data_IF_247659158999
#
_entry.id   IF_247659158999
#
_cell.length_a   1.000
_cell.length_b   1.000
_cell.length_c   1.000
_cell.angle_alpha   90.00
_cell.angle_beta   90.00
_cell.angle_gamma   90.00
#
_symmetry.space_group_name_H-M   'P 1'
#
loop_
_entity.id
_entity.type
_entity.pdbx_description
1 polymer ?
#
# COMPACT_ATOMS: atom_id res chain seq x y z
N UNK A 1 -18.77 -21.76 31.08
CA UNK A 1 -18.49 -20.51 30.30
C UNK A 1 -17.10 -20.56 29.10
N UNK A 2 -16.30 -21.11 29.53
CA UNK A 2 -15.01 -21.08 28.35
C UNK A 2 -15.84 -21.72 26.76
N UNK A 3 -16.30 -22.94 26.62
CA UNK A 3 -16.73 -23.48 25.68
C UNK A 3 -17.71 -22.89 25.18
N UNK A 4 -18.44 -21.95 25.77
CA UNK A 4 -19.24 -20.70 24.82
C UNK A 4 -18.85 -19.76 24.33
N UNK A 5 -17.47 -19.26 24.68
CA UNK A 5 -16.44 -18.28 24.11
C UNK A 5 -16.34 -18.91 22.60
N UNK A 6 -15.71 -19.99 23.18
CA UNK A 6 -14.85 -21.18 21.82
C UNK A 6 -15.57 -21.35 20.65
N UNK A 7 -17.28 -21.40 21.42
CA UNK A 7 -18.28 -21.73 20.29
C UNK A 7 -18.55 -20.07 19.55
N UNK A 8 -18.73 -19.09 20.10
CA UNK A 8 -18.99 -17.80 19.69
C UNK A 8 -17.82 -17.78 18.28
N UNK A 9 -16.55 -18.21 18.94
CA UNK A 9 -15.52 -17.42 18.01
C UNK A 9 -15.94 -18.60 16.51
N UNK A 10 -15.81 -19.77 16.95
CA UNK A 10 -15.91 -20.78 15.73
C UNK A 10 -16.80 -20.16 14.87
N UNK A 11 -18.28 -19.41 15.19
CA UNK A 11 -18.86 -19.27 14.58
C UNK A 11 -19.12 -17.92 13.86
N UNK A 12 -18.37 -17.04 14.64
CA UNK A 12 -17.55 -15.67 14.23
C UNK A 12 -16.87 -15.97 12.91
N UNK A 13 -15.43 -17.07 12.96
CA UNK A 13 -14.76 -17.49 12.31
C UNK A 13 -15.30 -17.79 10.56
N UNK A 14 -16.18 -18.90 10.88
CA UNK A 14 -17.16 -19.49 9.92
C UNK A 14 -17.74 -18.37 9.24
N UNK A 15 -18.42 -17.27 9.66
CA UNK A 15 -19.19 -16.28 9.21
C UNK A 15 -18.51 -15.44 8.38
N UNK A 16 -17.14 -15.37 9.11
CA UNK A 16 -15.90 -14.07 8.16
C UNK A 16 -15.75 -15.14 6.94
N UNK A 17 -15.38 -16.36 6.58
CA UNK A 17 -15.01 -17.21 5.84
C UNK A 17 -16.16 -17.17 5.50
N UNK A 18 -17.36 -17.43 5.55
CA UNK A 18 -18.36 -17.63 4.21
C UNK A 18 -18.40 -15.94 3.45
N UNK A 19 -18.38 -14.95 4.27
CA UNK A 19 -18.13 -13.83 3.55
C UNK A 19 -17.10 -13.73 2.48
N UNK A 20 -16.32 -13.88 3.25
CA UNK A 20 -14.70 -13.96 2.11
C UNK A 20 -14.97 -14.79 0.82
N UNK A 21 -15.65 -15.97 1.25
CA UNK A 21 -15.91 -16.75 -0.06
C UNK A 21 -16.61 -16.41 -1.07
N UNK A 22 -17.40 -15.87 -0.85
CA UNK A 22 -18.37 -15.00 -2.09
C UNK A 22 -17.66 -13.91 -2.80
N UNK A 23 -16.78 -13.06 -2.15
CA UNK A 23 -16.17 -12.70 -3.00
C UNK A 23 -15.95 -12.42 -5.11
N UNK A 24 -15.68 -13.76 -5.16
CA UNK A 24 -15.37 -13.94 -6.55
C UNK A 24 -16.48 -13.60 -7.30
N UNK A 25 -17.53 -14.39 -6.60
CA UNK A 25 -19.22 -14.63 -6.93
C UNK A 25 -19.59 -12.49 -7.63
N UNK A 26 -19.23 -12.16 -6.66
CA UNK A 26 -19.97 -10.77 -6.32
C UNK A 26 -19.27 -9.76 -7.32
N UNK A 27 -17.55 -10.26 -7.50
CA UNK A 27 -16.89 -9.63 -8.14
C UNK A 27 -17.43 -9.77 -9.94
N UNK A 28 -17.99 -11.24 -10.22
CA UNK A 28 -18.82 -11.44 -11.62
C UNK A 28 -20.03 -11.18 -11.88
N UNK A 29 -20.79 -10.59 -10.89
CA UNK A 29 -21.90 -10.36 -10.57
C UNK A 29 -22.10 -8.77 -11.26
N UNK A 30 -21.17 -7.69 -10.54
CA UNK A 30 -20.94 -6.60 -10.63
C UNK A 30 -20.15 -6.04 -12.23
N UNK A 31 -19.31 -7.38 -12.98
CA UNK A 31 -18.84 -7.09 -14.28
C UNK A 31 -20.38 -7.29 -14.90
N UNK A 32 -21.21 -8.63 -14.66
CA UNK A 32 -22.04 -8.18 -15.71
C UNK A 32 -23.09 -7.33 -15.80
N UNK A 33 -23.70 -6.56 -14.45
CA UNK A 33 -24.34 -5.50 -14.14
C UNK A 33 -23.21 -4.39 -14.84
N UNK A 34 -22.28 -4.11 -14.74
CA UNK A 34 -21.69 -3.68 -15.61
C UNK A 34 -21.91 -3.58 -16.82
N UNK A 35 -21.82 -4.48 -17.77
CA UNK A 35 -21.69 -4.47 -18.91
C UNK A 35 -22.90 -4.97 -19.56
N UNK A 36 -23.81 -5.50 -18.68
CA UNK A 36 -25.48 -5.66 -19.33
C UNK A 36 -26.13 -3.93 -18.98
N UNK A 37 -25.78 -3.05 -18.36
CA UNK A 37 -26.00 -1.78 -17.96
C UNK A 37 -27.20 -1.88 -16.83
N UNK A 38 -27.11 -3.13 -16.13
CA UNK A 38 -28.50 -3.54 -15.12
C UNK A 38 -28.39 -2.54 -14.42
N UNK A 39 -27.86 -1.56 -14.12
CA UNK A 39 -27.88 -0.64 -13.00
C UNK A 39 -29.02 0.60 -13.71
N UNK A 40 -29.20 0.31 -14.80
CA UNK A 40 -30.17 1.90 -15.67
C UNK A 40 -31.25 1.44 -14.49
N UNK A 41 -32.05 0.19 -14.33
CA UNK A 41 -33.08 -0.25 -13.80
C UNK A 41 -33.39 0.52 -12.37
N UNK A 42 -32.45 0.50 -11.85
CA UNK A 42 -32.30 1.46 -9.87
C UNK A 42 -32.35 2.71 -11.23
N UNK A 43 -32.46 3.81 -11.81
CA UNK A 43 -32.77 5.15 -11.87
C UNK A 43 -31.70 5.77 -12.04
N UNK A 44 -30.40 5.28 -11.76
CA UNK A 44 -29.12 6.26 -11.81
C UNK A 44 -28.81 6.65 -13.25
N UNK A 45 -27.59 7.70 -12.50
CA UNK A 45 -27.51 8.33 -13.91
C UNK A 45 -25.85 7.23 -14.69
N UNK A 46 -24.99 6.43 -13.48
CA UNK A 46 -23.97 5.86 -14.10
C UNK A 46 -23.63 4.27 -13.15
N UNK A 47 -22.68 3.80 -13.18
CA UNK A 47 -22.48 2.53 -12.95
C UNK A 47 -21.89 3.17 -11.11
N UNK A 48 -21.36 4.38 -11.31
CA UNK A 48 -20.53 4.93 -9.96
C UNK A 48 -21.76 4.93 -9.00
N UNK A 49 -22.36 5.57 -9.45
CA UNK A 49 -23.66 6.55 -8.24
C UNK A 49 -24.52 5.11 -8.18
N UNK A 50 -24.79 3.72 -8.82
CA UNK A 50 -24.95 2.39 -8.52
C UNK A 50 -24.49 1.95 -7.31
N UNK A 51 -22.84 2.14 -7.37
CA UNK A 51 -21.43 1.46 -6.51
C UNK A 51 -21.72 2.66 -5.13
N UNK A 52 -22.14 3.37 -5.14
CA UNK A 52 -22.20 4.29 -4.28
C UNK A 52 -23.66 4.26 -3.35
N UNK A 53 -24.39 4.05 -4.15
CA UNK A 53 -25.97 3.58 -3.07
C UNK A 53 -26.01 1.92 -2.54
N UNK A 54 -25.12 0.96 -3.67
CA UNK A 54 -24.95 -0.82 -3.19
C UNK A 54 -23.69 -0.79 -2.12
N UNK A 55 -23.00 0.18 -1.90
CA UNK A 55 -21.50 -0.12 -1.66
C UNK A 55 -21.09 1.49 -0.73
N UNK A 56 -21.79 1.77 -0.05
CA UNK A 56 -21.82 3.36 0.77
C UNK A 56 -20.16 3.40 1.76
N UNK A 57 -20.11 2.75 2.17
CA UNK A 57 -18.49 2.36 2.87
C UNK A 57 -17.38 2.25 1.67
N UNK A 58 -17.64 1.67 0.50
CA UNK A 58 -15.97 0.78 -0.20
C UNK A 58 -16.90 0.90 -1.28
N UNK A 59 -17.25 1.49 -2.18
CA UNK A 59 -16.82 1.69 -3.49
C UNK A 59 -15.47 1.07 -4.03
N UNK A 60 -14.19 1.35 -3.84
CA UNK A 60 -12.95 0.94 -3.76
C UNK A 60 -13.19 -0.61 -3.83
N UNK A 61 -13.86 -1.24 -2.91
CA UNK A 61 -13.62 -3.14 -2.87
C UNK A 61 -14.77 -3.25 -4.26
N UNK A 62 -15.42 -3.04 -4.05
CA UNK A 62 -16.25 -3.15 -5.34
C UNK A 62 -15.46 -3.54 -6.83
N UNK A 63 -14.89 -1.99 -6.84
CA UNK A 63 -13.54 -2.23 -8.27
C UNK A 63 -12.47 -3.51 -7.76
N UNK A 64 -12.25 -3.29 -6.78
CA UNK A 64 -11.09 -4.88 -6.79
C UNK A 64 -11.55 -5.98 -6.98
N UNK A 65 -12.84 -6.12 -6.64
CA UNK A 65 -13.41 -7.47 -6.61
C UNK A 65 -13.52 -8.00 -8.49
N UNK A 66 -14.33 -6.67 -9.03
CA UNK A 66 -14.39 -6.60 -10.42
C UNK A 66 -12.94 -7.01 -10.75
N UNK A 67 -11.92 -6.14 -10.74
CA UNK A 67 -10.38 -6.50 -11.35
C UNK A 67 -10.15 -7.94 -11.07
N UNK A 68 -9.90 -8.52 -9.66
CA UNK A 68 -10.05 -9.82 -9.32
C UNK A 68 -10.44 -10.89 -10.63
N UNK A 69 -12.08 -10.10 -11.02
CA UNK A 69 -12.75 -11.56 -11.88
C UNK A 69 -11.94 -11.18 -13.20
N UNK A 70 -11.70 -9.67 -13.86
CA UNK A 70 -11.30 -9.08 -15.21
C UNK A 70 -10.07 -9.93 -15.75
N UNK A 71 -8.97 -10.02 -14.69
CA UNK A 71 -8.05 -10.50 -14.85
C UNK A 71 -7.04 -11.70 -14.02
N UNK A 72 -8.14 -12.26 -13.46
CA UNK A 72 -7.87 -13.88 -13.23
C UNK A 72 -8.64 -14.72 -14.13
N UNK A 73 -7.63 -16.06 -14.23
CA UNK A 73 -8.41 -17.31 -14.80
C UNK A 73 -9.29 -17.89 -14.54
N UNK A 74 -10.26 -18.28 -14.73
CA UNK A 74 -11.33 -19.00 -14.00
C UNK A 74 -10.18 -20.21 -12.91
N UNK A 75 -9.31 -21.03 -13.29
CA UNK A 75 -8.46 -21.76 -12.20
C UNK A 75 -8.23 -21.22 -10.84
N UNK A 76 -7.82 -19.98 -11.13
CA UNK A 76 -6.93 -19.05 -9.83
C UNK A 76 -8.03 -18.70 -9.19
N UNK A 77 -9.44 -17.92 -9.95
CA UNK A 77 -10.60 -17.67 -8.93
C UNK A 77 -11.09 -19.22 -8.26
N UNK A 78 -10.89 -20.08 -8.44
CA UNK A 78 -11.53 -21.11 -7.68
C UNK A 78 -10.88 -21.67 -6.18
N UNK A 79 -9.39 -21.02 -6.32
CA UNK A 79 -8.35 -21.30 -5.54
C UNK A 79 -8.63 -19.89 -4.51
N UNK A 80 -8.74 -18.57 -4.58
CA UNK A 80 -9.78 -17.49 -3.67
C UNK A 80 -9.23 -18.00 -2.74
N UNK A 81 -10.38 -18.89 -2.45
CA UNK A 81 -11.28 -19.16 -1.21
C UNK A 81 -9.87 -19.12 -0.27
N UNK A 82 -9.36 -19.96 -0.44
CA UNK A 82 -7.77 -20.39 0.33
C UNK A 82 -7.33 -19.34 0.83
N UNK A 83 -6.94 -18.49 -0.56
CA UNK A 83 -6.10 -17.27 -0.35
C UNK A 83 -6.51 -15.83 0.00
N UNK A 84 -7.74 -15.86 0.16
CA UNK A 84 -8.79 -14.62 0.08
C UNK A 84 -8.57 -13.38 -0.87
N UNK A 85 -9.49 -12.32 -0.65
CA UNK A 85 -9.32 -11.17 -1.83
C UNK A 85 -8.44 -10.31 -1.88
N UNK A 86 -7.88 -9.85 -0.98
CA UNK A 86 -6.44 -9.20 -0.77
C UNK A 86 -5.15 -9.57 -1.81
N UNK A 87 -5.49 -10.65 -1.24
CA UNK A 87 -3.79 -11.47 -2.34
C UNK A 87 -4.27 -11.87 -3.54
N UNK A 88 -5.89 -12.57 -3.83
CA UNK A 88 -6.40 -12.21 -4.91
C UNK A 88 -6.05 -10.63 -6.11
N UNK A 89 -6.51 -9.97 -5.56
CA UNK A 89 -5.97 -8.30 -5.70
C UNK A 89 -4.55 -8.32 -6.04
N UNK A 90 -3.41 -8.62 -5.36
CA UNK A 90 -2.31 -8.84 -5.86
C UNK A 90 -1.89 -9.18 -7.15
N UNK A 91 -2.30 -10.76 -7.15
CA UNK A 91 -2.46 -11.80 -8.36
C UNK A 91 -3.44 -11.20 -9.27
N UNK A 92 -4.40 -10.39 -9.54
CA UNK A 92 -4.85 -9.63 -10.94
C UNK A 92 -3.85 -8.86 -11.34
N UNK A 93 -3.12 -8.16 -10.44
CA UNK A 93 -2.06 -6.99 -10.97
C UNK A 93 -0.88 -7.89 -11.48
N UNK A 94 -0.13 -8.88 -11.16
CA UNK A 94 0.79 -9.63 -12.01
C UNK A 94 -0.21 -10.24 -13.40
N UNK A 95 -1.13 -11.27 -12.92
CA UNK A 95 -2.04 -11.56 -14.46
C UNK A 95 -2.68 -10.26 -15.20
N UNK A 96 -2.32 -8.93 -15.16
CA UNK A 96 -2.99 -8.21 -15.84
C UNK A 96 -1.79 -8.01 -16.87
N UNK A 97 -0.77 -7.64 -16.06
CA UNK A 97 0.34 -6.72 -17.24
C UNK A 97 1.10 -8.64 -17.99
N UNK A 98 1.00 -9.65 -17.65
CA UNK A 98 1.30 -10.64 -18.81
C UNK A 98 0.36 -11.72 -18.51
N UNK A 99 -0.60 -11.51 -19.42
CA UNK A 99 -1.95 -12.81 -19.28
C UNK A 99 -1.40 -14.29 -19.71
N UNK A 100 -0.40 -13.97 -21.04
CA UNK A 100 -0.31 -14.91 -22.10
C UNK A 100 1.15 -16.18 -20.89
N UNK A 101 1.73 -15.12 -20.10
CA UNK A 101 2.94 -16.28 -19.53
C UNK A 101 2.59 -16.22 -17.72
N UNK A 102 1.32 -15.94 -17.60
CA UNK A 102 0.58 -15.74 -16.33
C UNK A 102 0.20 -17.20 -15.32
N UNK A 103 1.95 -17.53 -14.71
CA UNK A 103 2.17 -18.88 -14.23
C UNK A 103 1.60 -19.02 -12.63
N UNK A 104 0.01 -19.27 -13.36
CA UNK A 104 -0.83 -19.39 -12.28
C UNK A 104 -0.75 -20.56 -10.74
N UNK A 105 0.08 -21.53 -11.07
CA UNK A 105 0.31 -22.12 -10.12
C UNK A 105 1.28 -21.96 -8.83
N UNK A 106 2.74 -21.21 -9.60
CA UNK A 106 3.48 -20.64 -8.65
C UNK A 106 3.19 -19.80 -7.98
N UNK A 107 2.31 -18.38 -8.68
CA UNK A 107 1.77 -17.17 -7.91
C UNK A 107 0.56 -17.79 -7.06
N UNK A 108 -0.24 -18.98 -7.02
CA UNK A 108 -0.84 -19.15 -6.13
C UNK A 108 -0.07 -19.85 -4.74
N UNK A 109 0.62 -20.75 -4.91
CA UNK A 109 1.24 -21.36 -4.41
C UNK A 109 2.39 -20.12 -3.57
N UNK A 110 2.91 -19.38 -4.08
CA UNK A 110 3.28 -18.26 -2.93
C UNK A 110 2.16 -17.29 -2.57
N UNK A 111 1.04 -17.19 -2.72
CA UNK A 111 0.17 -16.25 -2.43
C UNK A 111 -0.20 -17.07 -0.74
N UNK A 112 -0.39 -18.73 -0.83
CA UNK A 112 -0.68 -19.33 0.28
C UNK A 112 0.25 -19.34 1.35
N UNK A 113 1.56 -19.43 1.05
CA UNK A 113 3.14 -19.71 1.76
C UNK A 113 3.74 -18.31 2.23
N UNK A 114 3.53 -17.05 1.82
CA UNK A 114 3.15 -15.88 2.20
C UNK A 114 2.79 -15.02 3.15
N UNK A 115 3.30 -14.52 3.81
CA UNK A 115 2.41 -13.77 4.79
C UNK A 115 2.09 -12.32 3.78
N UNK A 116 0.63 -12.25 4.04
CA UNK A 116 0.28 -10.69 3.10
C UNK A 116 1.28 -9.81 2.94
N UNK A 117 1.96 -9.20 3.44
CA UNK A 117 3.06 -7.89 3.27
C UNK A 117 4.10 -8.44 2.28
N UNK A 118 4.83 -9.78 3.09
CA UNK A 118 5.88 -10.24 1.81
C UNK A 118 5.19 -10.71 0.34
N UNK A 119 3.77 -11.03 0.32
CA UNK A 119 3.20 -11.52 -0.46
C UNK A 119 3.18 -10.37 -1.90
N UNK A 120 2.81 -9.34 -1.28
CA UNK A 120 3.01 -7.78 -1.90
C UNK A 120 3.65 -7.26 -2.33
N UNK A 121 5.18 -7.56 -1.44
CA UNK A 121 6.52 -6.60 -1.54
C UNK A 121 7.00 -7.63 -3.19
N UNK A 122 6.44 -9.10 -3.19
CA UNK A 122 6.80 -9.95 -3.77
C UNK A 122 6.35 -9.68 -5.32
N UNK A 123 5.17 -9.48 -5.44
CA UNK A 123 4.22 -8.88 -6.76
C UNK A 123 4.78 -7.98 -7.18
N UNK A 124 5.19 -6.77 -6.31
CA UNK A 124 5.69 -5.21 -6.51
C UNK A 124 7.30 -5.56 -7.15
N UNK A 125 7.92 -6.04 -6.69
CA UNK A 125 9.08 -6.65 -7.14
C UNK A 125 9.35 -7.21 -8.65
N UNK A 126 8.20 -8.14 -8.94
CA UNK A 126 7.79 -9.23 -10.39
C UNK A 126 7.39 -7.66 -10.91
N UNK A 127 6.21 -6.74 -10.54
CA UNK A 127 5.50 -5.95 -11.46
C UNK A 127 7.10 -4.25 -11.75
N UNK A 128 7.66 -4.15 -10.60
CA UNK A 128 8.62 -2.70 -11.14
C UNK A 128 10.33 -3.56 -11.45
N UNK A 129 10.77 -4.98 -10.90
CA UNK A 129 12.03 -5.34 -11.20
C UNK A 129 12.95 -4.88 -9.66
N UNK A 130 12.31 -4.20 -9.37
CA UNK A 130 13.21 -2.90 -7.83
C UNK A 130 12.41 -3.87 -6.22
N UNK A 131 13.10 -4.31 -5.52
CA UNK A 131 13.08 -4.48 -4.08
C UNK A 131 12.15 -3.34 -3.63
N UNK A 132 11.34 -3.72 -2.93
CA UNK A 132 10.33 -2.39 -2.42
C UNK A 132 11.18 -2.76 -0.96
N UNK A 133 11.45 -1.31 -0.32
CA UNK A 133 11.73 -1.73 1.38
C UNK A 133 10.30 -1.59 1.67
N UNK A 134 10.78 -2.72 2.92
CA UNK A 134 9.28 -3.30 3.47
C UNK A 134 9.05 -1.97 4.38
N UNK A 135 7.58 -1.62 4.44
CA UNK A 135 6.72 -0.42 4.91
C UNK A 135 6.04 -0.77 6.04
N UNK A 136 5.90 -0.25 7.40
CA UNK A 136 4.72 -0.17 8.31
C UNK A 136 4.02 1.03 8.36
N UNK A 137 2.70 0.91 8.74
CA UNK A 137 1.82 1.95 9.48
C UNK A 137 2.60 2.77 11.01
N UNK A 138 2.68 2.93 11.01
CA UNK A 138 2.69 4.09 12.58
C UNK A 138 1.25 5.16 12.97
N UNK A 139 0.79 4.67 13.60
CA UNK A 139 -0.20 5.86 14.08
C UNK A 139 0.01 6.95 15.42
N UNK A 140 -0.45 7.97 14.91
CA UNK A 140 -0.18 9.01 16.49
C UNK A 140 -1.44 9.44 16.99
N UNK A 141 -1.83 9.30 18.00
CA UNK A 141 -2.95 9.96 18.76
C UNK A 141 -2.57 11.66 18.77
N UNK A 142 -3.11 12.63 17.89
CA UNK A 142 -3.32 14.05 17.87
C UNK A 142 -4.05 14.51 18.45
N UNK A 143 -3.92 15.56 19.44
CA UNK A 143 -4.71 16.76 19.59
C UNK A 143 -5.01 17.69 18.43
N UNK A 144 -6.29 18.32 18.18
CA UNK A 144 -6.43 19.32 17.50
C UNK A 144 -5.90 20.04 17.17
N UNK A 145 -5.32 20.34 17.87
CA UNK A 145 -4.11 21.81 18.31
C UNK A 145 -2.93 21.58 17.68
N UNK A 146 -2.20 20.78 17.10
CA UNK A 146 -0.83 19.78 16.79
C UNK A 146 -1.16 19.40 15.45
N UNK A 147 -2.27 19.67 14.71
CA UNK A 147 -2.56 18.85 13.58
C UNK A 147 -1.81 20.01 12.76
N UNK A 148 -2.52 21.40 12.71
CA UNK A 148 -2.01 22.31 11.88
C UNK A 148 -0.16 22.60 11.79
N UNK A 149 0.18 22.53 12.74
CA UNK A 149 1.52 22.36 13.10
C UNK A 149 2.41 21.10 12.15
N UNK A 150 1.99 20.29 12.53
CA UNK A 150 2.26 18.86 11.49
C UNK A 150 2.38 19.11 9.78
N UNK A 151 1.03 19.66 9.78
CA UNK A 151 0.44 19.57 8.21
C UNK A 151 1.44 20.72 7.82
N UNK A 152 1.44 21.86 8.80
CA UNK A 152 2.48 22.75 7.95
C UNK A 152 4.26 22.47 7.78
N UNK A 153 4.82 21.64 9.21
CA UNK A 153 6.00 21.26 9.00
C UNK A 153 6.44 19.80 7.53
N UNK A 154 5.12 18.83 7.33
CA UNK A 154 5.12 18.41 5.57
C UNK A 154 5.13 19.07 4.93
N UNK A 155 4.03 20.17 4.86
CA UNK A 155 3.92 20.78 3.37
C UNK A 155 5.36 21.49 3.20
N UNK A 156 6.05 22.17 4.18
CA UNK A 156 7.22 22.59 3.90
C UNK A 156 8.09 21.80 3.35
N UNK A 157 8.45 20.70 4.06
CA UNK A 157 9.35 19.89 3.62
C UNK A 157 8.88 19.39 2.38
N UNK A 158 7.71 18.98 2.13
CA UNK A 158 7.54 18.52 0.45
C UNK A 158 7.69 19.79 -0.40
N UNK A 159 7.66 21.14 -0.35
CA UNK A 159 7.72 22.31 -0.98
C UNK A 159 9.52 21.93 -1.02
N UNK A 160 10.27 21.95 -0.04
CA UNK A 160 11.67 22.52 -0.20
C UNK A 160 12.02 20.53 -0.79
N UNK A 161 11.63 19.20 -0.99
CA UNK A 161 12.09 18.32 -1.82
C UNK A 161 11.45 18.15 -2.74
N UNK A 162 10.46 18.52 -3.24
CA UNK A 162 9.65 18.54 -4.55
C UNK A 162 8.39 17.82 -3.95
N UNK A 163 7.29 18.23 -4.59
CA UNK A 163 5.94 17.94 -4.31
C UNK A 163 5.25 16.66 -4.47
N UNK A 164 6.40 15.92 -5.06
CA UNK A 164 6.24 14.72 -5.75
C UNK A 164 6.21 13.50 -4.38
N UNK A 165 6.96 13.70 -3.18
CA UNK A 165 7.50 13.17 -2.22
C UNK A 165 6.32 12.97 -1.42
N UNK A 166 6.42 11.08 -0.83
CA UNK A 166 5.43 10.67 0.29
C UNK A 166 5.65 11.52 1.42
N UNK A 167 4.59 11.85 2.18
CA UNK A 167 4.50 12.79 3.53
C UNK A 167 5.46 11.90 4.41
N UNK A 168 4.96 10.25 4.43
CA UNK A 168 6.38 9.29 5.39
C UNK A 168 8.07 9.41 4.69
N UNK A 169 8.01 10.35 3.53
CA UNK A 169 9.54 10.84 3.16
C UNK A 169 9.93 11.92 3.79
N UNK A 170 8.93 13.28 4.02
CA UNK A 170 8.49 14.40 4.44
C UNK A 170 9.09 14.38 5.92
N UNK A 171 8.30 13.16 7.10
CA UNK A 171 8.07 13.60 7.84
C UNK A 171 9.87 12.48 8.46
N UNK A 172 10.28 11.70 7.39
CA UNK A 172 11.81 11.33 7.20
C UNK A 172 12.92 12.51 7.82
N UNK A 173 12.61 13.20 6.78
CA UNK A 173 13.33 14.55 6.99
C UNK A 173 13.09 15.19 8.15
N UNK A 174 12.21 15.41 8.13
CA UNK A 174 11.60 16.42 9.56
C UNK A 174 12.39 15.95 10.84
N UNK A 175 12.23 14.62 10.69
CA UNK A 175 12.96 13.81 11.90
C UNK A 175 14.91 13.83 11.80
N UNK A 176 15.30 13.54 10.56
CA UNK A 176 16.55 13.76 10.27
C UNK A 176 17.11 15.37 10.83
N UNK A 177 16.51 16.35 10.09
CA UNK A 177 17.14 17.46 10.62
C UNK A 177 17.01 17.96 12.07
N UNK A 178 15.85 17.63 12.89
CA UNK A 178 15.99 17.73 14.41
C UNK A 178 17.08 16.62 14.97
N UNK A 179 17.29 15.57 14.78
CA UNK A 179 18.12 14.57 15.60
C UNK A 179 19.90 15.32 14.56
N UNK A 180 19.84 15.55 13.40
CA UNK A 180 21.10 16.75 13.63
C UNK A 180 21.21 17.93 14.24
N UNK A 181 20.54 18.28 14.48
CA UNK A 181 20.40 19.48 15.44
C UNK A 181 20.55 19.24 16.64
N UNK A 182 19.96 17.97 17.40
CA UNK A 182 19.86 17.61 18.90
C UNK A 182 21.62 16.73 18.94
N UNK A 183 21.92 16.56 18.14
CA UNK A 183 22.78 15.36 18.06
C UNK A 183 24.21 16.15 18.25
N UNK A 184 24.26 17.63 17.75
CA UNK A 184 25.36 18.02 17.67
C UNK A 184 26.14 18.45 19.39
N UNK A 185 25.09 18.46 20.32
CA UNK A 185 25.35 18.74 22.11
C UNK A 185 25.29 17.22 22.32
N UNK A 186 25.34 16.41 21.91
CA UNK A 186 25.50 14.94 22.77
C UNK A 186 26.97 13.69 21.88
N UNK A 187 27.22 14.35 20.78
CA UNK A 187 27.89 14.32 20.39
C UNK A 187 28.40 12.43 19.40
N UNK A 188 26.81 12.61 18.94
CA UNK A 188 26.47 10.87 18.38
C UNK A 188 27.11 11.16 16.92
N UNK A 189 28.61 11.06 16.69
CA UNK A 189 28.61 11.28 15.27
C UNK A 189 28.55 10.22 14.64
N UNK A 190 27.61 8.78 14.62
CA UNK A 190 27.35 8.05 13.62
C UNK A 190 25.73 8.40 13.10
N UNK A 191 24.80 9.01 13.88
CA UNK A 191 24.03 9.77 13.70
C UNK A 191 23.87 10.78 12.79
N UNK A 192 24.72 11.53 13.13
CA UNK A 192 25.31 12.94 12.06
C UNK A 192 25.48 12.48 10.67
N UNK A 193 26.60 11.06 10.99
CA UNK A 193 26.94 10.92 9.45
C UNK A 193 26.08 10.76 8.68
N UNK A 194 24.97 9.64 9.24
CA UNK A 194 24.04 9.00 8.75
C UNK A 194 23.03 10.11 7.89
N UNK A 195 22.93 10.90 8.52
CA UNK A 195 21.97 12.25 8.43
C UNK A 195 22.21 13.21 7.07
N UNK A 196 23.78 13.66 7.24
CA UNK A 196 24.45 14.26 6.23
C UNK A 196 24.54 13.35 4.54
N UNK A 197 25.22 12.21 5.17
CA UNK A 197 24.55 11.17 4.05
C UNK A 197 23.40 10.87 3.05
N UNK A 198 22.07 11.31 3.80
CA UNK A 198 20.90 11.11 3.98
C UNK A 198 20.80 12.58 2.63
N UNK A 199 21.24 13.60 3.44
CA UNK A 199 20.96 14.96 2.92
C UNK A 199 21.88 15.14 1.65
N UNK A 200 22.85 14.31 1.68
CA UNK A 200 23.84 14.68 0.59
C UNK A 200 22.92 14.21 -0.88
N UNK A 201 22.26 12.96 -0.70
CA UNK A 201 21.54 12.14 -1.59
C UNK A 201 20.65 12.85 -2.24
N UNK A 202 20.29 14.21 -1.55
CA UNK A 202 19.04 14.62 -2.48
C UNK A 202 19.54 16.29 -3.13
N UNK A 203 20.98 16.65 -2.92
CA UNK A 203 21.54 17.75 -3.90
C UNK A 203 21.81 17.45 -4.82
N UNK A 204 21.16 18.55 -5.78
CA UNK A 204 21.84 18.41 -7.48
C UNK A 204 23.39 17.95 -7.22
N UNK A 205 23.13 17.24 -8.91
CA UNK A 205 24.42 16.92 -9.25
C UNK A 205 26.07 17.85 -8.83
N UNK A 206 25.68 19.01 -9.77
CA UNK A 206 26.68 20.07 -9.76
C UNK A 206 26.98 20.69 -7.95
N UNK A 207 25.67 20.41 -7.00
CA UNK A 207 25.52 21.11 -5.75
C UNK A 207 26.42 19.79 -4.89
N UNK A 208 26.40 18.19 -4.99
CA UNK A 208 27.30 17.49 -4.50
C UNK A 208 28.56 17.34 -4.37
N UNK A 209 29.22 17.62 -6.05
CA UNK A 209 30.46 18.02 -6.42
C UNK A 209 30.67 19.29 -5.87
N UNK A 210 30.20 20.32 -5.30
CA UNK A 210 30.25 21.69 -4.83
C UNK A 210 31.08 21.26 -3.26
N UNK A 211 29.81 20.07 -2.68
CA UNK A 211 29.66 20.01 -1.27
C UNK A 211 31.21 19.17 -1.25
N UNK A 212 31.42 18.30 -1.81
CA UNK A 212 32.38 17.18 -1.64
C UNK A 212 33.63 18.35 -1.71
N UNK A 213 33.91 18.70 -3.19
CA UNK A 213 35.28 19.74 -2.86
C UNK A 213 35.54 20.52 -1.45
N UNK A 214 34.37 21.59 -0.90
CA UNK A 214 34.35 21.85 0.27
C UNK A 214 34.91 21.18 1.47
N UNK A 215 34.49 20.19 1.63
CA UNK A 215 34.84 19.09 2.25
C UNK A 215 36.22 18.21 2.55
N UNK A 216 37.09 18.36 1.12
CA UNK A 216 38.19 18.31 0.99
C UNK A 216 39.24 18.82 1.36
N UNK A 217 38.99 20.24 1.02
CA UNK A 217 39.36 21.27 1.57
C UNK A 217 39.24 21.78 3.12
N UNK A 218 38.70 21.25 4.06
CA UNK A 218 38.59 21.13 5.46
C UNK A 218 38.96 20.12 5.43
N UNK A 219 39.82 19.04 5.31
CA UNK A 219 39.64 18.23 6.14
C UNK A 219 41.60 18.04 5.20
N UNK A 220 42.14 18.51 4.69
CA UNK A 220 43.09 18.85 4.76
C UNK A 220 44.13 20.01 5.81
#
# INVERSE_FOLDING_TARGET
MLTKIDEILAWEKQKEMERDTRFVELGRYLCEVRAGQYWRVEHVKSFDEFLERRFPESRRKAYYLMSIHENLPPRARRELKEVGWTKGLELAKVARRDREHFDCATWLHKAREMPKEQFKQEVERELTGKESEPSEIVYFKLFRSQIPVIEQAVETAALMLGTDKSRGYCLEMICADFLAGANLENGNSQVLLQSVLRFFKFLPGEERKTFLDHFAEKAS
#
